data_IF_343799926130
#
_entry.id   IF_343799926130
#
_cell.length_a   1.000
_cell.length_b   1.000
_cell.length_c   1.000
_cell.angle_alpha   90.00
_cell.angle_beta   90.00
_cell.angle_gamma   90.00
#
_symmetry.space_group_name_H-M   'P 1'
#
loop_
_entity.id
_entity.type
_entity.pdbx_description
1 polymer ?
2 non-polymer ?
3 water ?
#
# COMPACT_ATOMS: atom_id res chain seq x y z
N UNK A 6 12.39 -0.97 -5.08
CA UNK A 6 11.50 0.01 -5.70
C UNK A 6 11.60 -0.06 -7.22
N UNK A 7 10.46 0.10 -7.88
CA UNK A 7 10.41 0.18 -9.33
C UNK A 7 10.90 1.55 -9.78
N UNK A 8 11.55 1.61 -10.96
CA UNK A 8 12.04 2.86 -11.57
C UNK A 8 11.01 3.99 -11.63
N UNK A 9 9.78 3.69 -12.02
CA UNK A 9 8.74 4.72 -12.14
C UNK A 9 8.23 5.24 -10.79
N UNK A 10 8.69 4.62 -9.71
CA UNK A 10 8.44 5.09 -8.35
C UNK A 10 9.52 6.02 -7.80
N UNK A 11 10.76 5.83 -8.25
CA UNK A 11 11.89 6.61 -7.76
C UNK A 11 11.89 8.07 -8.22
N UNK A 12 11.30 8.37 -9.37
CA UNK A 12 11.22 9.76 -9.82
C UNK A 12 9.80 10.24 -10.16
N UNK A 13 9.11 10.77 -9.16
CA UNK A 13 7.84 11.48 -9.37
C UNK A 13 7.48 12.32 -8.14
N UNK A 14 6.68 13.39 -8.34
CA UNK A 14 6.37 14.34 -7.26
C UNK A 14 5.63 13.65 -6.12
N UNK A 15 5.87 14.10 -4.89
CA UNK A 15 5.10 13.61 -3.75
C UNK A 15 4.22 14.70 -3.17
N UNK A 16 2.91 14.52 -3.31
CA UNK A 16 1.91 15.41 -2.71
C UNK A 16 2.12 15.69 -1.23
N UNK A 17 1.73 16.90 -0.83
CA UNK A 17 1.71 17.30 0.57
C UNK A 17 0.76 16.39 1.35
N UNK A 18 1.26 15.82 2.45
CA UNK A 18 0.46 14.91 3.27
C UNK A 18 -0.58 15.68 4.08
N UNK A 19 -1.78 15.13 4.17
CA UNK A 19 -2.81 15.67 5.05
C UNK A 19 -2.64 15.07 6.43
N UNK A 20 -2.45 15.92 7.45
CA UNK A 20 -2.10 15.46 8.79
C UNK A 20 -3.28 15.00 9.63
N UNK A 21 -4.26 14.35 9.01
CA UNK A 21 -5.36 13.76 9.76
C UNK A 21 -5.66 12.38 9.19
N UNK A 22 -5.98 11.44 10.07
CA UNK A 22 -6.37 10.10 9.65
C UNK A 22 -7.76 10.18 9.03
N UNK A 23 -7.92 9.63 7.83
CA UNK A 23 -9.19 9.69 7.13
C UNK A 23 -10.21 8.80 7.82
N UNK A 24 -9.72 7.89 8.64
CA UNK A 24 -10.55 6.93 9.36
C UNK A 24 -11.04 7.43 10.71
N UNK A 25 -10.13 7.96 11.53
CA UNK A 25 -10.50 8.34 12.89
C UNK A 25 -10.53 9.84 13.12
N UNK A 26 -10.08 10.59 12.12
CA UNK A 26 -9.94 12.05 12.23
C UNK A 26 -8.97 12.57 13.28
N UNK A 27 -8.08 11.72 13.79
CA UNK A 27 -7.05 12.22 14.68
C UNK A 27 -5.72 12.51 14.03
N UNK A 28 -4.93 13.32 14.72
CA UNK A 28 -3.63 13.75 14.22
C UNK A 28 -2.65 12.63 14.53
N UNK A 29 -1.38 12.85 14.20
CA UNK A 29 -0.32 11.95 14.66
C UNK A 29 -0.27 11.77 16.18
N UNK A 30 -0.90 12.68 16.93
CA UNK A 30 -0.89 12.60 18.39
C UNK A 30 -2.02 11.75 18.97
N UNK A 31 -3.04 11.49 18.16
CA UNK A 31 -4.21 10.74 18.64
C UNK A 31 -4.76 9.75 17.62
N UNK A 32 -4.47 8.47 17.84
CA UNK A 32 -5.09 7.40 17.06
C UNK A 32 -6.43 7.05 17.69
N UNK A 33 -6.95 5.86 17.41
CA UNK A 33 -8.29 5.51 17.87
C UNK A 33 -8.29 5.29 19.39
N UNK A 34 -7.12 5.01 19.95
CA UNK A 34 -6.99 4.79 21.39
C UNK A 34 -6.47 6.07 22.05
N UNK A 35 -6.50 7.17 21.30
CA UNK A 35 -6.00 8.47 21.75
C UNK A 35 -4.53 8.45 22.18
N UNK A 36 -3.73 7.62 21.51
CA UNK A 36 -2.29 7.56 21.75
C UNK A 36 -1.57 8.04 20.49
N UNK A 37 -0.39 8.65 20.64
CA UNK A 37 0.39 9.09 19.47
C UNK A 37 0.81 7.95 18.53
N UNK A 38 0.79 8.24 17.23
CA UNK A 38 1.13 7.28 16.19
C UNK A 38 1.33 8.02 14.87
N UNK A 39 2.52 7.92 14.29
CA UNK A 39 2.82 8.61 13.04
C UNK A 39 1.92 8.08 11.91
N UNK A 40 1.49 8.98 11.03
CA UNK A 40 0.61 8.62 9.92
C UNK A 40 1.39 8.06 8.74
N UNK A 41 0.72 7.23 7.95
CA UNK A 41 1.18 6.92 6.60
C UNK A 41 0.37 7.75 5.61
N UNK A 42 1.05 8.31 4.61
CA UNK A 42 0.43 9.26 3.70
C UNK A 42 0.61 8.91 2.23
N UNK A 43 -0.47 9.06 1.47
CA UNK A 43 -0.46 8.77 0.04
C UNK A 43 0.42 9.78 -0.70
N UNK A 44 1.34 9.29 -1.53
CA UNK A 44 2.23 10.17 -2.26
C UNK A 44 1.55 10.82 -3.46
N UNK A 45 0.39 10.31 -3.84
CA UNK A 45 -0.35 10.88 -4.96
C UNK A 45 -1.33 11.96 -4.50
N UNK A 46 -2.21 11.61 -3.55
CA UNK A 46 -3.26 12.53 -3.14
C UNK A 46 -3.06 13.14 -1.75
N UNK A 47 -2.11 12.61 -1.00
CA UNK A 47 -1.81 13.12 0.33
C UNK A 47 -2.68 12.62 1.48
N UNK A 48 -3.72 11.85 1.17
CA UNK A 48 -4.54 11.23 2.21
C UNK A 48 -3.74 10.38 3.18
N UNK A 49 -4.05 10.50 4.47
CA UNK A 49 -3.29 9.79 5.50
C UNK A 49 -4.14 8.80 6.30
N UNK A 50 -3.46 7.86 6.94
CA UNK A 50 -4.10 6.91 7.84
C UNK A 50 -3.15 6.54 8.96
N UNK A 51 -3.65 6.34 10.18
CA UNK A 51 -2.84 5.65 11.18
C UNK A 51 -2.67 4.23 10.69
N UNK A 52 -1.45 3.69 10.80
CA UNK A 52 -1.19 2.28 10.48
C UNK A 52 -2.15 1.33 11.19
N UNK A 53 -2.46 1.63 12.45
CA UNK A 53 -3.44 0.87 13.21
C UNK A 53 -4.84 0.90 12.63
N UNK A 54 -5.25 2.07 12.13
CA UNK A 54 -6.56 2.20 11.49
C UNK A 54 -6.60 1.52 10.13
N UNK A 55 -5.45 1.48 9.46
CA UNK A 55 -5.33 0.78 8.19
C UNK A 55 -5.19 -0.73 8.39
N UNK A 56 -5.06 -1.14 9.65
CA UNK A 56 -4.92 -2.55 10.02
C UNK A 56 -3.65 -3.15 9.41
N UNK A 57 -2.59 -2.36 9.36
CA UNK A 57 -1.28 -2.83 8.94
C UNK A 57 -0.51 -3.33 10.15
N UNK A 58 0.20 -4.45 9.98
CA UNK A 58 1.17 -4.87 10.98
C UNK A 58 2.31 -3.86 11.03
N UNK A 59 3.10 -3.88 12.12
CA UNK A 59 4.29 -3.03 12.20
C UNK A 59 5.32 -3.29 11.11
N UNK A 60 5.45 -4.54 10.69
CA UNK A 60 6.41 -4.91 9.65
C UNK A 60 6.02 -4.33 8.31
N UNK A 61 4.73 -4.42 8.00
CA UNK A 61 4.21 -3.83 6.79
C UNK A 61 4.31 -2.33 6.87
N UNK A 62 4.07 -1.79 8.06
CA UNK A 62 4.13 -0.35 8.25
C UNK A 62 5.52 0.13 7.88
N UNK A 63 6.52 -0.59 8.39
CA UNK A 63 7.92 -0.29 8.15
C UNK A 63 8.27 -0.38 6.67
N UNK A 64 7.71 -1.38 5.99
CA UNK A 64 7.99 -1.53 4.57
C UNK A 64 7.37 -0.41 3.74
N UNK A 65 6.12 -0.08 4.04
CA UNK A 65 5.38 0.92 3.29
C UNK A 65 5.92 2.33 3.51
N UNK A 66 6.39 2.60 4.72
CA UNK A 66 7.00 3.89 5.01
C UNK A 66 8.24 4.15 4.15
N UNK A 67 8.91 3.07 3.77
CA UNK A 67 10.07 3.14 2.88
C UNK A 67 9.74 3.28 1.40
N UNK A 68 8.46 3.20 1.05
CA UNK A 68 8.09 3.16 -0.36
C UNK A 68 7.23 4.36 -0.74
N UNK A 69 7.05 4.56 -2.04
CA UNK A 69 6.12 5.55 -2.55
C UNK A 69 4.73 4.93 -2.54
N UNK A 70 3.99 5.14 -1.46
CA UNK A 70 2.78 4.37 -1.26
C UNK A 70 1.62 5.17 -1.82
N UNK A 71 0.70 4.47 -2.47
CA UNK A 71 -0.56 5.06 -2.91
C UNK A 71 -1.75 4.62 -2.07
N UNK A 72 -2.69 5.53 -1.85
CA UNK A 72 -3.89 5.20 -1.09
C UNK A 72 -4.77 4.26 -1.93
N UNK A 73 -5.88 3.84 -1.36
CA UNK A 73 -6.75 2.88 -2.03
C UNK A 73 -7.27 3.41 -3.38
N UNK A 74 -7.68 4.68 -3.41
CA UNK A 74 -8.22 5.29 -4.62
C UNK A 74 -7.19 5.58 -5.71
N UNK A 75 -5.99 5.98 -5.32
CA UNK A 75 -4.96 6.33 -6.28
C UNK A 75 -4.22 5.12 -6.84
N UNK A 76 -4.31 3.99 -6.14
CA UNK A 76 -3.53 2.79 -6.46
C UNK A 76 -3.55 2.40 -7.94
N UNK A 77 -2.37 2.23 -8.53
CA UNK A 77 -2.25 1.78 -9.91
C UNK A 77 -1.51 0.45 -9.98
N UNK A 78 -1.80 -0.36 -11.00
CA UNK A 78 -1.15 -1.65 -11.16
C UNK A 78 0.34 -1.43 -11.37
N UNK A 79 1.18 -2.13 -10.61
CA UNK A 79 2.62 -1.95 -10.75
C UNK A 79 3.15 -2.62 -12.02
N UNK A 80 2.33 -3.46 -12.63
CA UNK A 80 2.69 -4.12 -13.89
C UNK A 80 2.32 -3.33 -15.14
N UNK A 81 1.03 -3.05 -15.31
CA UNK A 81 0.54 -2.38 -16.50
C UNK A 81 0.46 -0.86 -16.38
N UNK A 82 0.55 -0.35 -15.15
CA UNK A 82 0.51 1.09 -14.90
C UNK A 82 -0.86 1.75 -15.13
N UNK A 87 -9.16 1.40 -10.60
CA UNK A 87 -8.85 0.42 -9.57
C UNK A 87 -9.73 -0.82 -9.71
N UNK A 88 -11.02 -0.58 -9.95
CA UNK A 88 -12.06 -1.62 -10.00
C UNK A 88 -12.12 -2.42 -8.71
N UNK A 89 -12.72 -3.60 -8.75
CA UNK A 89 -12.75 -4.44 -7.56
C UNK A 89 -11.87 -5.67 -7.74
N UNK A 90 -11.37 -5.92 -8.95
CA UNK A 90 -10.52 -7.09 -9.13
C UNK A 90 -9.03 -6.75 -9.14
N UNK A 91 -8.61 -5.97 -8.15
CA UNK A 91 -7.20 -5.77 -7.86
C UNK A 91 -6.75 -6.69 -6.74
N UNK A 92 -5.49 -7.09 -6.76
CA UNK A 92 -4.90 -7.75 -5.61
C UNK A 92 -3.90 -6.81 -4.97
N UNK A 93 -3.88 -6.78 -3.65
CA UNK A 93 -2.87 -6.02 -2.93
C UNK A 93 -1.91 -6.96 -2.20
N UNK A 94 -0.62 -6.76 -2.44
CA UNK A 94 0.42 -7.61 -1.86
C UNK A 94 0.44 -7.44 -0.35
N UNK A 95 0.44 -8.56 0.37
CA UNK A 95 0.43 -8.51 1.83
C UNK A 95 1.80 -8.18 2.38
N UNK A 96 2.77 -8.02 1.49
CA UNK A 96 4.11 -7.58 1.87
C UNK A 96 4.39 -6.10 1.63
N UNK A 97 3.88 -5.54 0.54
CA UNK A 97 4.23 -4.17 0.17
C UNK A 97 3.00 -3.32 -0.17
N UNK A 98 1.82 -3.95 -0.19
CA UNK A 98 0.58 -3.24 -0.53
C UNK A 98 0.47 -2.67 -1.94
N UNK A 99 1.39 -3.04 -2.83
CA UNK A 99 1.24 -2.67 -4.23
C UNK A 99 0.01 -3.35 -4.82
N UNK A 100 -0.59 -2.73 -5.84
CA UNK A 100 -1.72 -3.32 -6.51
C UNK A 100 -1.29 -4.00 -7.80
N UNK A 101 -1.89 -5.15 -8.09
CA UNK A 101 -1.71 -5.82 -9.37
C UNK A 101 -3.03 -6.41 -9.84
N UNK A 102 -3.39 -6.16 -11.09
CA UNK A 102 -4.55 -6.81 -11.69
C UNK A 102 -4.26 -8.30 -11.68
N UNK A 103 -5.29 -9.12 -11.45
CA UNK A 103 -5.11 -10.57 -11.50
C UNK A 103 -4.49 -11.02 -12.82
N UNK A 104 -4.93 -10.43 -13.92
CA UNK A 104 -4.40 -10.84 -15.21
C UNK A 104 -3.01 -10.27 -15.47
N UNK A 105 -2.56 -9.39 -14.57
CA UNK A 105 -1.21 -8.84 -14.62
C UNK A 105 -0.21 -9.52 -13.69
N UNK A 106 -0.70 -10.43 -12.86
CA UNK A 106 0.19 -11.23 -12.03
C UNK A 106 1.04 -12.21 -12.83
N UNK A 107 2.14 -12.64 -12.23
CA UNK A 107 3.04 -13.58 -12.88
C UNK A 107 3.31 -14.77 -11.95
N UNK A 108 2.66 -15.92 -12.20
CA UNK A 108 1.73 -16.17 -13.30
C UNK A 108 0.36 -15.54 -13.03
N UNK A 109 -0.48 -15.42 -14.06
CA UNK A 109 -1.80 -14.82 -13.86
C UNK A 109 -2.67 -15.60 -12.88
N UNK A 110 -3.49 -14.88 -12.13
CA UNK A 110 -4.42 -15.47 -11.18
C UNK A 110 -5.81 -15.43 -11.79
N UNK A 111 -6.66 -16.39 -11.43
CA UNK A 111 -8.05 -16.30 -11.84
C UNK A 111 -9.04 -16.34 -10.68
N UNK A 112 -8.56 -16.69 -9.49
CA UNK A 112 -9.42 -16.64 -8.30
C UNK A 112 -8.72 -16.08 -7.06
N UNK A 113 -9.49 -15.48 -6.16
CA UNK A 113 -8.93 -14.83 -4.97
C UNK A 113 -8.25 -15.91 -4.14
N UNK A 114 -6.98 -15.70 -3.79
CA UNK A 114 -6.38 -16.70 -2.89
C UNK A 114 -7.06 -16.74 -1.53
N UNK A 115 -7.07 -17.91 -0.91
CA UNK A 115 -7.77 -18.10 0.35
C UNK A 115 -6.98 -17.39 1.44
N UNK A 116 -5.66 -17.53 1.38
CA UNK A 116 -4.79 -16.96 2.39
C UNK A 116 -3.93 -15.82 1.90
N UNK A 117 -2.66 -15.84 2.27
CA UNK A 117 -1.78 -14.74 1.92
C UNK A 117 -1.44 -14.76 0.43
N UNK A 118 -1.08 -13.59 -0.09
CA UNK A 118 -0.56 -13.44 -1.44
C UNK A 118 0.66 -12.52 -1.46
N UNK A 119 1.74 -12.90 -2.13
CA UNK A 119 2.85 -11.97 -2.24
C UNK A 119 3.27 -11.72 -3.69
N UNK A 120 3.67 -10.49 -4.00
CA UNK A 120 4.02 -10.15 -5.38
C UNK A 120 5.42 -10.62 -5.78
N UNK A 121 5.73 -10.49 -7.06
CA UNK A 121 7.02 -10.89 -7.58
C UNK A 121 8.16 -10.04 -7.01
N UNK A 122 7.89 -8.76 -6.77
CA UNK A 122 8.92 -7.86 -6.23
C UNK A 122 9.40 -8.27 -4.84
N UNK A 123 8.49 -8.72 -3.99
CA UNK A 123 8.85 -9.02 -2.61
C UNK A 123 9.36 -10.44 -2.49
N UNK A 124 9.10 -11.23 -3.53
CA UNK A 124 9.49 -12.63 -3.59
C UNK A 124 9.50 -13.18 -5.00
N UNK A 125 10.56 -12.89 -5.77
CA UNK A 125 10.67 -13.32 -7.16
C UNK A 125 10.42 -14.82 -7.28
N UNK A 126 9.89 -15.24 -8.43
CA UNK A 126 9.62 -16.65 -8.66
C UNK A 126 10.93 -17.43 -8.70
N UNK A 127 10.90 -18.67 -8.21
CA UNK A 127 12.11 -19.49 -8.13
C UNK A 127 12.63 -19.88 -9.51
N UNK A 128 13.64 -19.15 -9.98
CA UNK A 128 14.22 -19.39 -11.30
C UNK A 128 15.34 -20.43 -11.23
N UNK A 129 14.95 -21.71 -11.18
CA UNK A 129 15.90 -22.80 -11.15
C UNK A 129 16.07 -23.46 -12.51
X LIG B 1 4.90 -7.10 -2.50
X LIG C 1 -2.52 -4.65 -14.26
X LIG D 1 -6.68 6.82 12.70
X LIG E 1 -4.20 8.83 -2.86
#
# INVERSE_FOLDING_TARGET
GSHMLELPHEKDKPVAEPIPICSFCLGTKEQNREKKPEELISCADCGNSGHPSCLKFSPELTVRVKALRWQCIECKTCSSCRDQGKNADNMLFCDSCDRGFHMECCDPPLTRMPKGMWICQICRPRKKGRKLLQKK
ZN ZN
ZN ZN
ZN ZN
ZN ZN
#
